data_IF_767607678282
#
_entry.id   IF_767607678282
#
_cell.length_a   1.000
_cell.length_b   1.000
_cell.length_c   1.000
_cell.angle_alpha   90.00
_cell.angle_beta   90.00
_cell.angle_gamma   90.00
#
_symmetry.space_group_name_H-M   'P 1'
#
loop_
_entity.id
_entity.type
_entity.pdbx_description
1 polymer ?
#
# COMPACT_ATOMS: atom_id res chain seq x y z
N UNK A 1 29.87 33.27 17.22
CA UNK A 1 30.02 32.59 17.45
C UNK A 1 29.36 31.48 17.33
N UNK A 2 29.21 31.89 17.16
CA UNK A 2 28.91 30.96 17.13
C UNK A 2 28.21 30.35 16.83
N UNK A 3 28.49 30.07 16.82
CA UNK A 3 27.76 28.90 17.26
C UNK A 3 27.29 28.79 16.57
N UNK A 4 27.49 28.54 16.77
CA UNK A 4 26.51 27.78 17.58
C UNK A 4 26.27 26.36 17.18
N UNK A 5 26.26 26.85 17.21
CA UNK A 5 25.54 26.12 16.96
C UNK A 5 25.45 25.09 16.80
N UNK A 6 25.40 24.98 16.23
CA UNK A 6 24.74 23.87 16.53
C UNK A 6 24.51 23.47 16.29
N UNK A 7 24.61 23.83 16.48
CA UNK A 7 24.09 22.97 16.89
C UNK A 7 23.50 22.00 16.96
N UNK A 8 23.64 22.23 16.67
CA UNK A 8 23.29 21.10 16.63
C UNK A 8 23.17 20.42 16.77
N UNK A 9 23.05 20.24 16.29
CA UNK A 9 22.13 20.13 15.98
C UNK A 9 22.04 18.82 16.24
N UNK A 10 22.55 19.18 16.42
CA UNK A 10 22.07 18.48 16.39
C UNK A 10 21.37 17.71 16.73
N UNK A 11 21.37 17.58 16.54
CA UNK A 11 21.04 16.76 16.78
C UNK A 11 20.55 15.75 16.49
N UNK A 12 20.33 15.70 16.71
CA UNK A 12 19.56 15.84 16.99
C UNK A 12 19.24 14.69 16.41
N UNK A 13 19.37 14.85 16.27
CA UNK A 13 18.77 14.04 15.56
C UNK A 13 18.57 13.30 16.08
N UNK A 14 18.41 13.13 16.54
CA UNK A 14 18.15 12.27 16.31
C UNK A 14 18.18 11.50 15.85
N UNK A 15 17.57 11.57 15.56
CA UNK A 15 17.71 11.04 15.59
C UNK A 15 17.25 10.00 15.82
N UNK A 16 16.49 10.10 16.13
CA UNK A 16 16.36 9.28 16.62
C UNK A 16 15.48 8.86 16.13
N UNK A 17 15.55 9.01 15.94
CA UNK A 17 15.26 8.09 16.09
C UNK A 17 14.49 7.27 15.78
N UNK A 18 13.90 7.03 15.85
CA UNK A 18 13.99 6.53 15.52
C UNK A 18 13.52 5.75 16.23
N UNK A 19 13.48 5.22 16.57
CA UNK A 19 13.41 5.09 16.78
C UNK A 19 12.59 4.01 16.89
N UNK A 20 12.68 4.76 16.77
CA UNK A 20 11.49 3.78 16.38
C UNK A 20 11.07 2.78 16.62
N UNK A 21 9.84 2.32 16.22
CA UNK A 21 9.19 1.45 16.82
C UNK A 21 9.41 0.50 16.29
N UNK A 22 10.18 -0.05 17.03
CA UNK A 22 10.62 -1.04 16.52
C UNK A 22 9.53 -2.67 16.52
N UNK A 23 9.55 -3.63 16.39
CA UNK A 23 9.06 -4.43 16.49
C UNK A 23 7.81 -4.54 16.17
N UNK A 24 7.28 -3.73 15.42
CA UNK A 24 5.60 -3.69 14.75
C UNK A 24 5.75 -4.07 13.85
N UNK A 25 5.63 -5.32 13.01
CA UNK A 25 5.48 -5.30 11.65
C UNK A 25 3.84 -4.71 11.19
N UNK A 26 3.55 -3.99 10.42
CA UNK A 26 2.42 -3.60 10.21
C UNK A 26 2.73 -2.98 8.87
N UNK A 27 1.30 -2.63 8.22
CA UNK A 27 1.64 -2.27 6.90
C UNK A 27 2.35 -1.23 6.25
N UNK A 28 2.48 -0.53 6.76
CA UNK A 28 3.24 0.29 6.82
C UNK A 28 4.74 0.40 6.77
N UNK A 29 5.26 -1.16 7.72
CA UNK A 29 6.75 -1.25 7.26
C UNK A 29 6.48 -2.34 6.33
N UNK A 30 5.66 -2.91 5.49
CA UNK A 30 6.36 -4.05 4.81
C UNK A 30 6.65 -2.52 3.31
N UNK A 31 7.65 -3.53 3.07
CA UNK A 31 8.38 -3.52 1.60
C UNK A 31 7.46 -3.19 0.35
N UNK A 32 7.29 -2.11 -0.06
CA UNK A 32 6.58 -1.50 -1.56
C UNK A 32 7.17 -2.40 -2.80
N UNK A 33 6.09 -2.94 -3.53
CA UNK A 33 6.71 -3.64 -4.84
C UNK A 33 5.80 -2.66 -5.94
N UNK A 34 6.46 -2.40 -6.80
CA UNK A 34 6.11 -1.33 -8.11
C UNK A 34 5.15 -2.05 -8.75
N UNK A 35 3.37 -1.41 -9.76
CA UNK A 35 2.99 -2.71 -9.96
C UNK A 35 3.38 -3.51 -10.77
N UNK A 36 4.38 -3.02 -11.80
CA UNK A 36 4.80 -3.89 -13.22
C UNK A 36 5.94 -4.78 -12.68
N UNK A 37 6.21 -4.77 -11.11
CA UNK A 37 7.48 -5.86 -10.61
C UNK A 37 6.51 -6.86 -9.87
N UNK A 38 5.10 -6.58 -9.74
CA UNK A 38 4.32 -7.76 -9.02
C UNK A 38 4.84 -9.20 -9.40
N UNK A 39 4.82 -10.03 -8.76
CA UNK A 39 5.02 -11.38 -9.34
C UNK A 39 3.53 -12.10 -8.74
N UNK A 40 3.02 -12.61 -9.80
CA UNK A 40 1.90 -14.31 -9.37
C UNK A 40 2.38 -15.00 -8.00
N UNK A 41 1.02 -15.29 -7.25
CA UNK A 41 1.56 -15.88 -6.06
C UNK A 41 2.32 -15.76 -5.06
N UNK A 42 2.05 -14.29 -4.96
CA UNK A 42 2.75 -13.64 -3.59
C UNK A 42 1.93 -12.89 -3.41
N UNK A 43 2.35 -12.57 -1.56
CA UNK A 43 2.14 -11.28 -1.23
C UNK A 43 2.64 -10.10 -1.33
N UNK A 44 2.07 -8.59 -1.47
CA UNK A 44 2.52 -8.24 -2.25
C UNK A 44 1.93 -6.90 -1.26
N UNK A 45 2.82 -5.40 -1.41
CA UNK A 45 2.12 -4.30 -1.17
C UNK A 45 2.70 -3.27 -2.15
N UNK A 46 1.16 -3.07 -2.34
CA UNK A 46 1.58 -1.78 -3.54
C UNK A 46 0.75 0.00 -3.27
N UNK A 47 1.66 0.58 -3.93
CA UNK A 47 1.20 1.97 -3.99
C UNK A 47 0.89 2.69 -5.14
N UNK A 48 -0.44 3.39 -5.10
CA UNK A 48 -0.58 3.82 -5.90
C UNK A 48 -2.11 4.71 -6.58
N UNK A 49 -2.91 5.22 -7.51
CA UNK A 49 -3.60 6.14 -7.41
C UNK A 49 -4.75 4.92 -8.40
N UNK A 50 -5.97 5.09 -7.51
CA UNK A 50 -6.78 4.57 -8.13
C UNK A 50 -7.55 4.96 -9.32
N UNK A 51 -7.56 4.36 -10.26
CA UNK A 51 -7.77 4.83 -11.79
C UNK A 51 -9.07 4.84 -12.57
N UNK A 52 -9.96 3.87 -12.23
CA UNK A 52 -10.91 3.83 -12.54
C UNK A 52 -11.92 2.48 -11.98
N UNK A 53 -13.14 2.79 -11.71
CA UNK A 53 -13.91 1.27 -10.88
C UNK A 53 -14.03 0.27 -12.52
N UNK A 54 -13.88 -0.93 -11.83
CA UNK A 54 -14.15 -1.78 -12.95
C UNK A 54 -15.38 -2.66 -12.46
N UNK A 55 -15.75 -2.72 -11.33
CA UNK A 55 -16.59 -3.40 -11.43
C UNK A 55 -17.46 -2.77 -9.49
N UNK A 56 -18.51 -3.17 -9.01
CA UNK A 56 -18.53 -2.56 -7.69
C UNK A 56 -17.81 -3.39 -6.64
N UNK A 57 -16.98 -4.40 -7.06
CA UNK A 57 -15.76 -5.19 -6.32
C UNK A 57 -14.57 -5.05 -7.00
N UNK A 58 -14.15 -4.22 -7.62
CA UNK A 58 -13.26 -4.31 -8.04
C UNK A 58 -12.81 -3.13 -9.16
N UNK A 59 -11.53 -2.67 -8.49
CA UNK A 59 -10.88 -1.60 -8.93
C UNK A 59 -9.48 -1.40 -9.65
N UNK A 60 -9.22 -0.52 -10.68
CA UNK A 60 -7.76 -0.51 -11.01
C UNK A 60 -6.89 0.43 -10.62
N UNK A 61 -5.75 -0.12 -10.22
CA UNK A 61 -4.88 0.95 -9.55
C UNK A 61 -3.85 1.00 -10.15
N UNK A 62 -2.98 2.37 -10.18
CA UNK A 62 -2.29 2.41 -11.44
C UNK A 62 -0.37 3.44 -10.50
N UNK A 63 0.39 2.85 -11.35
CA UNK A 63 1.46 3.40 -10.91
C UNK A 63 2.47 4.21 -11.53
N UNK A 64 3.67 4.95 -11.75
CA UNK A 64 4.00 4.85 -13.07
C UNK A 64 4.67 3.85 -13.67
N UNK A 65 4.57 2.78 -13.32
CA UNK A 65 5.20 1.22 -13.44
C UNK A 65 4.12 0.23 -14.47
N UNK A 66 2.95 0.62 -14.52
CA UNK A 66 1.65 -0.11 -14.94
C UNK A 66 0.60 0.23 -14.04
N UNK A 67 -0.51 -0.81 -14.37
CA UNK A 67 -1.53 -0.63 -13.70
C UNK A 67 -1.90 -2.47 -13.51
N UNK A 68 -3.04 -2.45 -12.03
CA UNK A 68 -3.36 -3.71 -11.94
C UNK A 68 -4.31 -3.66 -11.40
N UNK A 69 -5.66 -4.68 -11.21
CA UNK A 69 -6.86 -4.81 -10.91
C UNK A 69 -6.36 -5.31 -9.78
N UNK A 70 -7.45 -4.77 -8.70
CA UNK A 70 -7.70 -5.03 -7.21
C UNK A 70 -9.08 -5.24 -6.90
N UNK A 71 -8.89 -6.30 -6.36
CA UNK A 71 -10.29 -7.03 -5.94
C UNK A 71 -10.67 -7.14 -4.29
N UNK A 72 -11.74 -6.46 -4.18
CA UNK A 72 -11.77 -6.58 -2.73
C UNK A 72 -12.93 -7.32 -1.71
N UNK A 73 -13.08 -8.46 -2.85
CA UNK A 73 -14.30 -9.64 -2.16
C UNK A 73 -15.41 -9.39 -2.15
N UNK A 74 -15.97 -9.77 -1.00
CA UNK A 74 -17.99 -9.63 -0.94
C UNK A 74 -18.35 -7.82 -0.52
N UNK A 75 -17.31 -7.43 -0.53
CA UNK A 75 -17.11 -5.69 -0.22
C UNK A 75 -17.13 -4.72 -1.47
N UNK A 76 -17.82 -3.71 -0.68
CA UNK A 76 -17.86 -2.67 -1.71
C UNK A 76 -16.41 -1.91 -1.89
N UNK A 77 -16.18 -1.44 -3.06
CA UNK A 77 -14.84 -0.47 -3.04
C UNK A 77 -14.37 0.49 -2.36
N UNK A 78 -13.95 0.57 -1.19
CA UNK A 78 -14.28 1.88 -0.29
C UNK A 78 -13.20 3.00 -0.11
N UNK A 79 -12.82 3.36 -1.44
CA UNK A 79 -11.96 4.20 -1.75
C UNK A 79 -12.25 5.00 -3.26
N UNK A 80 -12.01 5.88 -3.74
CA UNK A 80 -12.92 6.91 -4.51
C UNK A 80 -11.20 7.22 -6.07
N UNK A 81 -12.30 6.88 -6.98
CA UNK A 81 -11.28 6.78 -8.47
C UNK A 81 -10.28 8.61 -7.88
N UNK A 82 -9.50 8.40 -8.14
CA UNK A 82 -8.01 9.57 -8.14
C UNK A 82 -7.14 9.68 -6.75
N UNK A 83 -7.79 8.72 -5.68
CA UNK A 83 -7.43 8.45 -4.45
C UNK A 83 -5.67 8.06 -4.33
N UNK A 84 -5.07 8.48 -3.51
CA UNK A 84 -3.44 7.87 -3.46
C UNK A 84 -3.83 6.81 -2.60
N UNK A 85 -3.21 6.01 -2.37
CA UNK A 85 -3.97 4.14 -1.86
C UNK A 85 -2.75 3.49 -1.49
N UNK A 86 -2.25 2.46 -0.45
CA UNK A 86 -1.57 1.64 -0.63
C UNK A 86 -2.26 0.29 -0.02
N UNK A 87 -2.24 -0.61 -1.01
CA UNK A 87 -2.87 -1.87 -0.62
C UNK A 87 -1.93 -3.14 -0.67
N UNK A 88 -2.42 -3.88 0.68
CA UNK A 88 -1.36 -5.38 0.58
C UNK A 88 -2.68 -6.15 0.28
N UNK A 89 -2.29 -7.08 -0.41
CA UNK A 89 -2.76 -8.45 -0.41
C UNK A 89 -2.29 -9.40 -1.54
N UNK A 90 -3.03 -10.54 -1.54
CA UNK A 90 -2.61 -11.78 -2.48
C UNK A 90 -2.54 -11.50 -3.90
N UNK A 91 -1.56 -11.64 -4.65
CA UNK A 91 -1.22 -11.81 -6.22
C UNK A 91 -1.89 -12.97 -6.77
N UNK A 92 -2.74 -12.87 -7.92
CA UNK A 92 -3.15 -14.49 -7.66
C UNK A 92 -1.94 -14.99 -8.75
N UNK A 93 -2.45 -16.67 -8.99
CA UNK A 93 -1.51 -17.15 -10.06
C UNK A 93 -2.00 -16.79 -11.20
N UNK A 94 -3.20 -16.25 -11.66
CA UNK A 94 -3.90 -16.66 -13.16
C UNK A 94 -2.90 -16.01 -14.22
N UNK A 95 -2.73 -16.90 -15.47
CA UNK A 95 -1.98 -16.73 -16.53
C UNK A 95 -3.10 -14.89 -17.19
N UNK A 96 -3.95 -14.96 -16.81
CA UNK A 96 -4.78 -14.30 -17.75
C UNK A 96 -5.52 -13.22 -17.13
N UNK A 97 -5.27 -12.20 -16.98
CA UNK A 97 -6.18 -10.99 -16.34
C UNK A 97 -5.82 -11.79 -14.66
N UNK A 98 -4.50 -11.54 -14.09
CA UNK A 98 -4.10 -11.55 -12.65
C UNK A 98 -4.96 -10.37 -11.88
N UNK A 99 -5.79 -10.88 -10.49
CA UNK A 99 -5.96 -10.12 -9.94
C UNK A 99 -5.47 -9.92 -8.47
N UNK A 100 -4.96 -9.15 -7.90
CA UNK A 100 -4.67 -8.30 -6.37
C UNK A 100 -5.62 -8.96 -5.52
N UNK A 101 -5.87 -9.66 -4.69
CA UNK A 101 -6.77 -10.13 -4.07
C UNK A 101 -6.58 -9.02 -2.33
N UNK A 102 -7.11 -8.36 -2.07
CA UNK A 102 -6.87 -7.22 -1.06
C UNK A 102 -7.18 -7.75 0.39
N UNK A 103 -6.47 -7.35 1.26
CA UNK A 103 -6.53 -7.42 2.32
C UNK A 103 -6.64 -6.48 3.45
N UNK A 104 -5.66 -5.04 3.40
CA UNK A 104 -5.77 -4.02 3.39
C UNK A 104 -5.73 -3.60 2.34
N UNK A 105 -6.17 -1.68 2.82
CA UNK A 105 -5.85 -0.73 1.90
C UNK A 105 -5.74 0.20 2.79
N UNK A 106 -4.82 1.20 2.57
CA UNK A 106 -4.48 2.67 3.64
C UNK A 106 -4.97 3.45 2.45
N UNK A 107 -6.11 4.61 2.99
CA UNK A 107 -6.15 5.26 2.04
C UNK A 107 -5.60 6.48 2.19
N UNK A 108 -5.72 7.62 1.44
CA UNK A 108 -5.12 9.06 1.48
C UNK A 108 -4.72 9.79 3.02
N UNK A 109 -6.02 9.04 3.27
CA UNK A 109 -5.99 9.96 4.98
C UNK A 109 -5.61 9.24 6.01
N UNK A 110 -5.10 8.10 5.85
CA UNK A 110 -4.79 7.12 6.66
C UNK A 110 -5.39 6.11 7.31
N UNK A 111 -6.79 6.15 6.95
CA UNK A 111 -7.56 5.01 7.77
C UNK A 111 -6.86 3.48 7.14
N UNK A 112 -7.02 2.99 7.70
CA UNK A 112 -6.68 1.35 6.90
C UNK A 112 -7.90 0.58 7.05
N UNK A 113 -8.33 -0.08 6.08
CA UNK A 113 -9.42 -0.54 5.63
C UNK A 113 -9.13 -2.19 5.86
N UNK A 114 -9.73 -3.01 6.74
CA UNK A 114 -9.50 -4.63 6.64
C UNK A 114 -10.66 -4.72 5.48
N UNK A 115 -10.23 -6.28 4.76
CA UNK A 115 -10.99 -6.69 4.11
C UNK A 115 -11.18 -8.10 4.47
N UNK A 116 -12.17 -8.57 4.43
CA UNK A 116 -12.42 -10.06 4.68
C UNK A 116 -12.73 -10.84 3.24
N UNK A 117 -11.65 -11.64 3.12
CA UNK A 117 -11.66 -12.54 1.82
C UNK A 117 -11.67 -13.90 2.42
N UNK A 118 -12.84 -14.76 1.80
CA UNK A 118 -13.35 -15.91 1.99
C UNK A 118 -13.50 -15.98 0.35
N UNK A 119 -13.01 -17.45 0.56
CA UNK A 119 -12.67 -17.85 -0.89
C UNK A 119 -13.33 -19.47 -0.66
N UNK A 120 -14.31 -19.76 0.03
CA UNK A 120 -14.92 -20.87 0.13
C UNK A 120 -15.91 -20.87 -1.45
#
# INVERSE_FOLDING_TARGET
MPRTVLALGLASALGFGALASPGFANAEDRPLTAIGDVQRGTMVMVAGTVDRMLDEDEFRLRDETGTLRVYVGPNWVPVDVGEAVTVFGYMDDALIRPELYAREITRADGTVVTLSQRYE
#
